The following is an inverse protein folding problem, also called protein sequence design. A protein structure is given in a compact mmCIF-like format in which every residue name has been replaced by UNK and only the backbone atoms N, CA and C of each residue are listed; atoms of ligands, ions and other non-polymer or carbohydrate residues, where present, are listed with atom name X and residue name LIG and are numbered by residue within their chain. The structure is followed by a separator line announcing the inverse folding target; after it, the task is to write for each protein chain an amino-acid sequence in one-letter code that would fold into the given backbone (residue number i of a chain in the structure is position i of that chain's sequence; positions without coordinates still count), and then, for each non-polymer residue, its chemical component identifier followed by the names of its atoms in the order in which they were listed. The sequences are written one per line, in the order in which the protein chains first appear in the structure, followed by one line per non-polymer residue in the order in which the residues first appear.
data_IF_214963683017
#
_entry.id   IF_214963683017
#
_cell.length_a   1.000
_cell.length_b   1.000
_cell.length_c   1.000
_cell.angle_alpha   90.00
_cell.angle_beta   90.00
_cell.angle_gamma   90.00
#
_symmetry.space_group_name_H-M   'P 1'
#
loop_
_entity.id
_entity.type
_entity.pdbx_description
1 polymer ?
#
# COMPACT_ATOMS: atom_id res chain seq x y z
N UNK A 1 -9.68 -5.17 -0.68
CA UNK A 1 -8.22 -4.30 -0.46
C UNK A 1 -7.51 -4.47 -0.81
N UNK A 2 -6.39 -3.38 -1.17
CA UNK A 2 -5.19 -3.31 -1.92
C UNK A 2 -4.28 -2.46 -2.05
N UNK A 3 -2.94 -2.31 -3.12
CA UNK A 3 -1.71 -1.19 -2.69
C UNK A 3 -1.82 -1.20 -4.62
N UNK A 4 -1.21 0.13 -4.42
CA UNK A 4 -1.20 0.47 -5.91
C UNK A 4 0.30 1.23 -5.58
N UNK A 5 1.61 1.02 -6.48
CA UNK A 5 2.84 0.94 -6.92
C UNK A 5 3.06 1.26 -7.94
N UNK A 6 3.94 2.06 -8.15
CA UNK A 6 4.57 1.90 -9.81
C UNK A 6 5.95 0.62 -10.39
N UNK A 7 5.87 0.26 -11.36
CA UNK A 7 6.86 -0.96 -11.28
C UNK A 7 7.82 -0.16 -12.83
N UNK A 8 9.21 -0.37 -13.06
CA UNK A 8 8.94 -0.37 -14.44
C UNK A 8 8.57 -1.21 -15.74
N UNK A 9 8.18 -2.40 -15.59
CA UNK A 9 7.58 -3.15 -16.42
C UNK A 9 6.34 -3.79 -16.22
N UNK A 10 6.02 -3.80 -17.51
CA UNK A 10 3.95 -4.08 -17.32
C UNK A 10 3.75 -5.55 -16.62
N UNK A 11 2.55 -5.29 -16.11
CA UNK A 11 2.24 -6.86 -15.54
C UNK A 11 1.19 -6.92 -15.77
N UNK A 12 0.40 -8.45 -16.34
CA UNK A 12 -0.47 -8.54 -16.74
C UNK A 12 -2.01 -8.66 -15.75
N UNK A 13 -3.00 -8.25 -16.11
CA UNK A 13 -4.17 -8.21 -15.20
C UNK A 13 -4.37 -9.61 -15.16
N UNK A 14 -4.83 -10.12 -13.27
CA UNK A 14 -4.99 -11.16 -12.83
C UNK A 14 -3.42 -12.13 -12.28
N UNK A 15 -2.44 -11.42 -12.89
CA UNK A 15 -1.04 -12.05 -12.26
C UNK A 15 -1.39 -12.45 -10.94
N UNK A 16 -0.34 -12.78 -10.21
CA UNK A 16 -0.76 -13.12 -8.75
C UNK A 16 0.67 -12.53 -8.22
N UNK A 17 0.75 -12.02 -7.76
CA UNK A 17 1.89 -11.39 -6.97
C UNK A 17 2.17 -11.85 -5.02
N UNK A 18 3.14 -11.99 -5.01
CA UNK A 18 3.73 -11.93 -3.32
C UNK A 18 3.88 -10.36 -3.39
N UNK A 19 3.23 -9.70 -2.49
CA UNK A 19 3.65 -8.54 -2.11
C UNK A 19 4.29 -8.43 -0.23
N UNK A 20 5.57 -7.94 -0.47
CA UNK A 20 6.20 -7.93 0.87
C UNK A 20 5.77 -6.04 1.02
N UNK A 21 5.14 -6.07 2.14
CA UNK A 21 5.35 -4.51 2.73
C UNK A 21 6.01 -4.55 3.94
N UNK A 22 7.04 -3.10 4.23
CA UNK A 22 7.59 -3.29 5.20
C UNK A 22 6.98 -1.60 6.12
N UNK A 23 6.22 -1.79 7.38
CA UNK A 23 5.69 -1.00 7.61
C UNK A 23 6.35 -0.42 8.78
N UNK A 24 6.69 0.66 8.49
CA UNK A 24 7.96 1.39 9.19
C UNK A 24 6.74 2.92 10.33
N UNK A 25 7.46 3.35 11.34
CA UNK A 25 8.60 2.52 11.59
C UNK A 25 9.43 1.44 12.13
N UNK A 26 8.17 0.87 12.86
CA UNK A 26 8.65 -0.41 13.68
C UNK A 26 9.73 -1.49 12.81
N UNK A 27 9.69 -1.34 11.99
CA UNK A 27 10.20 -2.38 10.84
C UNK A 27 9.33 -3.50 10.63
N UNK A 28 8.30 -3.35 10.71
CA UNK A 28 7.54 -5.36 10.61
C UNK A 28 7.29 -5.33 9.69
N UNK A 29 7.50 -6.49 8.87
CA UNK A 29 7.33 -6.87 7.81
C UNK A 29 6.20 -7.78 7.27
N UNK A 30 5.36 -8.03 6.46
CA UNK A 30 3.91 -8.31 6.45
C UNK A 30 4.01 -8.55 5.06
N UNK A 31 3.98 -9.96 4.49
CA UNK A 31 3.89 -10.61 3.47
C UNK A 31 2.51 -11.24 2.92
N UNK A 32 1.49 -10.40 2.19
CA UNK A 32 0.20 -11.06 0.84
C UNK A 32 0.63 -10.95 -0.40
N UNK A 33 -0.74 -12.15 -0.36
CA UNK A 33 -0.69 -12.47 -2.01
C UNK A 33 -1.61 -11.50 -2.37
N UNK A 34 -1.67 -11.04 -3.43
CA UNK A 34 -2.37 -9.81 -4.45
C UNK A 34 -2.02 -10.50 -5.84
N UNK A 35 -3.49 -9.93 -6.46
CA UNK A 35 -3.90 -10.31 -7.97
C UNK A 35 -3.99 -8.97 -8.67
N UNK A 36 -2.95 -8.43 -9.97
CA UNK A 36 -3.36 -7.23 -10.30
C UNK A 36 -4.50 -7.51 -11.06
N UNK A 37 -4.97 -5.94 -10.90
CA UNK A 37 -6.45 -5.30 -11.62
C UNK A 37 -5.93 -4.74 -12.33
N UNK A 38 -5.23 -4.01 -12.62
CA UNK A 38 -4.84 -2.65 -13.61
C UNK A 38 -3.23 -2.77 -13.99
N UNK A 39 -2.63 -2.12 -14.66
CA UNK A 39 -1.23 -2.05 -15.02
C UNK A 39 -1.44 -0.80 -16.24
N UNK A 40 -1.46 0.44 -15.74
CA UNK A 40 -1.06 1.87 -16.59
C UNK A 40 0.06 2.40 -17.30
N UNK A 41 0.32 2.46 -18.76
CA UNK A 41 1.44 3.40 -18.76
C UNK A 41 1.28 4.58 -18.03
N UNK A 42 2.52 5.08 -17.03
CA UNK A 42 2.95 6.62 -16.83
C UNK A 42 4.13 6.64 -16.38
N UNK A 43 4.26 7.90 -17.53
CA UNK A 43 5.90 8.34 -17.31
C UNK A 43 6.93 7.51 -18.04
N UNK A 44 7.37 7.16 -17.23
CA UNK A 44 8.59 6.05 -17.33
C UNK A 44 8.45 4.62 -17.27
N UNK A 45 7.29 4.17 -16.82
CA UNK A 45 6.90 3.19 -16.02
C UNK A 45 5.45 2.93 -15.99
N UNK A 46 4.95 2.22 -15.06
CA UNK A 46 3.59 1.93 -15.51
C UNK A 46 2.94 2.05 -13.79
N UNK A 47 1.66 2.38 -13.69
CA UNK A 47 1.29 2.79 -12.29
C UNK A 47 0.33 1.31 -11.80
N UNK A 48 0.67 0.23 -11.24
CA UNK A 48 -0.12 -1.05 -10.80
C UNK A 48 -0.49 -1.01 -9.68
N UNK A 49 -2.15 -1.27 -10.05
CA UNK A 49 -3.16 -1.95 -8.87
C UNK A 49 -3.11 -3.02 -8.82
N UNK A 50 -3.60 -3.21 -7.63
CA UNK A 50 -3.47 -4.87 -7.04
C UNK A 50 -4.53 -5.14 -5.71
N UNK A 51 -5.46 -5.86 -5.86
CA UNK A 51 -6.22 -6.33 -4.80
C UNK A 51 -5.50 -7.94 -3.53
N UNK A 52 -5.99 -7.60 -2.70
CA UNK A 52 -5.30 -8.55 -2.07
C UNK A 52 -6.19 -9.71 -1.50
N UNK A 53 -5.13 -10.97 -1.91
CA UNK A 53 -5.98 -12.13 -1.61
C UNK A 53 -5.92 -12.95 -0.35
N UNK A 54 -6.60 -13.73 0.01
CA UNK A 54 -6.82 -14.60 1.21
C UNK A 54 -6.23 -14.03 2.25
N UNK A 55 -6.11 -12.76 2.68
CA UNK A 55 -6.07 -12.17 4.11
C UNK A 55 -6.45 -12.49 5.12
N UNK A 56 -5.85 -12.97 6.13
CA UNK A 56 -6.33 -13.40 7.12
C UNK A 56 -6.90 -12.12 8.15
N UNK A 57 -7.45 -12.36 9.33
CA UNK A 57 -8.17 -11.50 9.98
C UNK A 57 -7.14 -10.73 10.92
N UNK A 58 -6.19 -11.15 11.34
CA UNK A 58 -4.68 -10.91 12.12
C UNK A 58 -4.00 -9.71 10.97
N UNK A 59 -3.78 -10.48 9.79
CA UNK A 59 -2.67 -9.56 8.89
C UNK A 59 -4.04 -8.73 8.01
N UNK A 60 -5.56 -8.21 8.22
CA UNK A 60 -6.13 -7.29 7.88
C UNK A 60 -6.21 -6.62 9.10
N UNK A 61 -6.22 -6.81 10.11
CA UNK A 61 -6.52 -5.67 11.83
C UNK A 61 -5.37 -5.19 11.68
N UNK A 62 -3.93 -5.75 11.98
CA UNK A 62 -2.83 -5.29 11.63
C UNK A 62 -2.78 -3.98 10.09
N UNK A 63 -2.67 -4.41 9.08
CA UNK A 63 -2.35 -3.19 8.39
C UNK A 63 -3.45 -2.18 8.24
N UNK A 64 -5.04 -2.33 8.66
CA UNK A 64 -6.26 -1.21 9.40
C UNK A 64 -5.42 -0.49 10.40
N UNK A 65 -5.27 -1.18 11.44
CA UNK A 65 -4.42 -0.21 12.74
C UNK A 65 -2.86 0.20 12.26
N UNK A 66 -2.27 0.07 11.31
CA UNK A 66 -0.78 0.72 10.66
C UNK A 66 -1.65 1.95 9.72
N UNK A 67 -2.72 2.02 8.98
CA UNK A 67 -3.20 2.94 8.17
C UNK A 67 -3.19 3.93 9.29
N UNK A 68 -4.74 3.36 9.50
CA UNK A 68 -4.93 4.61 11.03
C UNK A 68 -4.12 5.00 11.60
N UNK A 69 -3.33 4.56 12.03
CA UNK A 69 -2.14 5.58 12.86
C UNK A 69 -1.44 6.63 12.12
N UNK A 70 -1.30 6.31 10.53
CA UNK A 70 -0.70 7.16 10.04
C UNK A 70 -1.12 7.69 9.15
N UNK A 71 -2.73 8.04 8.59
CA UNK A 71 -3.16 8.82 8.73
C UNK A 71 -3.22 10.00 10.33
N UNK A 72 -3.58 9.18 11.24
CA UNK A 72 -3.83 10.10 12.63
C UNK A 72 -2.40 10.90 12.81
N UNK A 73 -1.53 10.00 12.71
CA UNK A 73 -0.23 11.20 12.71
C UNK A 73 0.11 12.58 11.86
N UNK A 74 -0.41 11.76 10.63
CA UNK A 74 -0.48 12.80 8.70
C UNK A 74 -0.93 14.11 9.35
N UNK A 75 -2.30 13.92 9.72
CA UNK A 75 -3.77 14.93 10.01
C UNK A 75 -2.95 16.02 11.44
N UNK A 76 -2.03 15.09 12.49
CA UNK A 76 -1.68 16.21 13.40
C UNK A 76 -0.45 17.39 12.62
N UNK A 77 0.29 16.32 12.25
CA UNK A 77 1.52 17.24 11.63
C UNK A 77 0.81 18.48 10.42
N UNK A 78 -0.51 18.20 9.95
CA UNK A 78 -0.50 18.97 8.85
C UNK A 78 -1.67 20.44 9.95
N UNK A 79 -1.88 19.84 10.89
CA UNK A 79 -2.56 20.76 11.64
C UNK A 79 -1.43 21.70 12.50
N UNK A 80 -0.22 21.28 13.05
CA UNK A 80 0.47 21.94 13.51
C UNK A 80 1.39 23.12 12.08
N UNK A 81 1.76 22.25 11.19
CA UNK A 81 2.42 23.21 10.23
C UNK A 81 1.12 24.50 9.89
N UNK A 82 -0.25 24.37 9.66
CA UNK A 82 -0.97 25.15 9.30
C UNK A 82 -0.98 26.41 10.67
N UNK A 83 -0.71 26.31 11.98
CA UNK A 83 -1.07 27.22 12.71
C UNK A 83 0.23 27.68 13.07
N UNK A 84 1.58 27.46 12.08
CA UNK A 84 2.98 28.00 12.21
C UNK A 84 2.69 29.30 11.57
N UNK A 85 1.76 29.73 10.39
CA UNK A 85 2.03 30.32 9.05
C UNK A 85 0.81 31.37 9.39
#
# INVERSE_FOLDING_TARGET
GGIDFRHPTPLAADTHLAVKLVLMPQALGLLLRARVTHCDPKGDGFDVGTEFESMTDAQRQLLARYILQKQAQERRLAREQSDDL
#
